data_IF_012984575024
#
_entry.id   IF_012984575024
#
_cell.length_a   1.000
_cell.length_b   1.000
_cell.length_c   1.000
_cell.angle_alpha   90.00
_cell.angle_beta   90.00
_cell.angle_gamma   90.00
#
_symmetry.space_group_name_H-M   'P 1'
#
loop_
_entity.id
_entity.type
_entity.pdbx_description
1 polymer ?
#
# COMPACT_ATOMS: atom_id res chain seq x y z
N UNK A 1 -0.44 19.69 21.23
CA UNK A 1 -1.35 20.66 20.68
C UNK A 1 -1.58 19.74 19.04
N UNK A 2 -2.84 18.87 18.87
CA UNK A 2 -2.94 18.88 17.67
C UNK A 2 -2.94 19.29 16.35
N UNK A 3 -1.74 18.89 15.83
CA UNK A 3 -1.47 19.75 15.07
C UNK A 3 -2.66 18.65 13.80
N UNK A 4 -3.79 19.20 13.57
CA UNK A 4 -4.81 18.28 12.34
C UNK A 4 -4.80 19.73 11.25
N UNK A 5 -3.38 19.57 10.89
CA UNK A 5 -3.21 20.51 9.59
C UNK A 5 -3.13 19.14 8.57
N UNK A 6 -3.85 19.48 7.62
CA UNK A 6 -4.45 18.62 6.34
C UNK A 6 -2.63 18.53 5.44
N UNK A 7 -2.06 17.13 5.42
CA UNK A 7 -1.00 17.40 4.32
C UNK A 7 -1.36 16.60 3.49
N UNK A 8 -1.56 17.18 2.37
CA UNK A 8 -1.95 16.79 0.81
C UNK A 8 -0.88 15.97 0.40
N UNK A 9 0.49 15.76 0.72
CA UNK A 9 1.15 14.69 0.12
C UNK A 9 0.91 13.78 0.98
N UNK A 10 0.18 13.44 2.00
CA UNK A 10 -0.06 12.28 2.44
C UNK A 10 -1.60 12.09 2.23
N UNK A 11 -2.10 12.65 2.34
CA UNK A 11 -3.66 12.26 1.40
C UNK A 11 -3.62 11.93 0.06
N UNK A 12 -2.42 12.18 -1.01
CA UNK A 12 -2.11 11.97 -2.38
C UNK A 12 -1.99 10.27 -1.99
N UNK A 13 -0.87 9.98 -1.25
CA UNK A 13 -0.28 8.62 -1.06
C UNK A 13 -1.55 7.98 -1.04
N UNK A 14 -1.90 8.05 0.48
CA UNK A 14 -2.99 7.39 1.44
C UNK A 14 -4.34 7.02 -0.23
N UNK A 15 -4.50 7.94 -0.55
CA UNK A 15 -6.03 7.61 -1.73
C UNK A 15 -5.65 6.91 -2.61
N UNK A 16 -3.86 7.25 -3.28
CA UNK A 16 -3.30 6.46 -4.54
C UNK A 16 -3.25 4.79 -4.19
N UNK A 17 -2.47 4.44 -2.86
CA UNK A 17 -2.23 3.32 -1.73
C UNK A 17 -3.67 2.64 -2.28
N UNK A 18 -4.86 3.31 -1.46
CA UNK A 18 -6.07 2.64 -1.09
C UNK A 18 -7.18 2.18 -2.30
N UNK A 19 -6.70 3.16 -3.90
CA UNK A 19 -7.00 3.02 -4.88
C UNK A 19 -6.98 1.50 -5.80
N UNK A 20 -5.13 1.77 -5.35
CA UNK A 20 -4.73 -0.01 -6.03
C UNK A 20 -4.42 -0.92 -5.40
N UNK A 21 -4.97 -0.77 -4.22
CA UNK A 21 -5.58 -1.91 -2.77
C UNK A 21 -6.85 -2.73 -3.34
N UNK A 22 -7.45 -1.45 -3.50
CA UNK A 22 -9.05 -2.04 -4.14
C UNK A 22 -9.09 -2.57 -5.39
N UNK A 23 -8.29 -1.69 -6.80
CA UNK A 23 -8.01 -2.24 -7.83
C UNK A 23 -7.99 -3.70 -8.04
N UNK A 24 -6.43 -3.56 -7.77
CA UNK A 24 -5.75 -5.35 -7.23
C UNK A 24 -6.53 -6.30 -6.71
N UNK A 25 -7.17 -6.31 -5.84
CA UNK A 25 -8.56 -7.16 -5.05
C UNK A 25 -9.42 -7.43 -5.99
N UNK A 26 -9.74 -6.55 -7.08
CA UNK A 26 -11.29 -6.49 -7.58
C UNK A 26 -10.82 -7.45 -8.52
N UNK A 27 -9.17 -6.95 -9.46
CA UNK A 27 -8.97 -7.78 -10.49
C UNK A 27 -8.59 -9.26 -10.35
N UNK A 28 -8.00 -9.77 -8.87
CA UNK A 28 -7.78 -10.99 -8.65
C UNK A 28 -9.35 -11.75 -8.74
N UNK A 29 -10.06 -11.20 -7.80
CA UNK A 29 -11.59 -11.75 -7.88
C UNK A 29 -11.80 -12.39 -9.33
N UNK A 30 -11.80 -11.33 -10.15
CA UNK A 30 -11.98 -11.56 -11.60
C UNK A 30 -11.86 -12.47 -12.32
N UNK A 31 -10.04 -12.89 -12.07
CA UNK A 31 -9.00 -13.46 -12.80
C UNK A 31 -8.61 -14.67 -12.72
N UNK A 32 -8.94 -15.23 -11.05
CA UNK A 32 -8.60 -16.31 -10.70
C UNK A 32 -9.86 -17.26 -10.22
N UNK A 33 -9.64 -18.47 -11.43
CA UNK A 33 -10.35 -19.92 -10.93
C UNK A 33 -10.38 -20.18 -10.06
N UNK A 34 -9.22 -19.61 -8.92
CA UNK A 34 -8.94 -19.98 -7.32
C UNK A 34 -9.39 -19.24 -6.31
N UNK A 35 -10.32 -18.30 -6.65
CA UNK A 35 -11.03 -17.37 -5.87
C UNK A 35 -10.95 -17.64 -4.30
N UNK A 36 -11.25 -19.12 -4.16
CA UNK A 36 -11.30 -19.30 -2.26
C UNK A 36 -9.97 -19.85 -2.02
N UNK A 37 -9.02 -19.72 -2.78
CA UNK A 37 -7.58 -20.39 -2.08
C UNK A 37 -6.64 -18.28 -2.72
N UNK A 38 -7.12 -17.67 -3.20
CA UNK A 38 -7.06 -16.10 -2.56
C UNK A 38 -7.89 -15.77 -1.38
N UNK A 39 -8.94 -15.94 -1.42
CA UNK A 39 -9.77 -15.24 -0.22
C UNK A 39 -8.91 -14.64 0.84
N UNK A 40 -7.81 -15.30 1.63
CA UNK A 40 -6.90 -14.63 2.64
C UNK A 40 -6.49 -13.35 2.30
N UNK A 41 -5.13 -13.02 0.90
CA UNK A 41 -5.04 -12.25 0.56
C UNK A 41 -5.99 -10.70 0.40
N UNK A 42 -7.12 -10.93 0.36
CA UNK A 42 -8.53 -9.73 -0.32
C UNK A 42 -9.04 -9.78 1.05
N UNK A 43 -8.88 -10.36 2.33
CA UNK A 43 -9.76 -10.76 3.44
C UNK A 43 -10.00 -8.99 4.29
N UNK A 44 -10.86 -8.68 4.32
CA UNK A 44 -10.49 -7.11 5.55
C UNK A 44 -9.37 -6.94 5.74
N UNK A 45 -8.95 -8.59 7.41
CA UNK A 45 -8.33 -7.76 7.85
C UNK A 45 -7.02 -7.91 6.98
N UNK A 46 -6.71 -8.27 5.77
CA UNK A 46 -5.58 -7.83 5.03
C UNK A 46 -5.46 -7.05 4.44
N UNK A 47 -6.64 -6.11 3.98
CA UNK A 47 -6.96 -4.94 3.52
C UNK A 47 -6.48 -3.77 4.45
N UNK A 48 -6.92 -4.12 5.87
CA UNK A 48 -6.93 -3.18 7.04
C UNK A 48 -5.40 -3.26 7.57
N UNK A 49 -4.61 -4.35 7.07
CA UNK A 49 -2.78 -4.00 7.84
C UNK A 49 -2.29 -3.74 6.73
N UNK A 50 -2.93 -3.64 5.15
CA UNK A 50 -2.01 -2.98 4.51
C UNK A 50 -2.34 -1.44 4.81
N UNK A 51 -3.52 -1.20 4.75
CA UNK A 51 -3.57 0.60 5.21
C UNK A 51 -2.89 0.77 6.21
N UNK A 52 -2.53 0.21 7.95
CA UNK A 52 -2.02 0.47 9.19
C UNK A 52 -0.44 0.54 8.59
N UNK A 53 0.11 -0.42 7.33
CA UNK A 53 1.46 -0.23 7.10
C UNK A 53 1.20 1.09 6.01
N UNK A 54 0.62 1.34 5.38
CA UNK A 54 0.78 2.89 4.53
C UNK A 54 0.62 4.18 5.29
N UNK A 55 -0.04 4.28 6.72
CA UNK A 55 -0.48 5.00 6.92
C UNK A 55 1.16 5.56 8.39
N UNK A 56 1.86 4.26 8.49
CA UNK A 56 2.79 4.25 8.81
C UNK A 56 3.93 5.53 7.96
N UNK A 57 3.91 4.66 6.95
CA UNK A 57 4.80 5.02 5.81
C UNK A 57 4.11 6.46 5.30
N UNK A 58 3.26 6.39 5.06
CA UNK A 58 2.77 8.02 4.94
C UNK A 58 3.34 9.19 6.17
N UNK A 59 3.87 9.19 7.21
CA UNK A 59 4.50 9.83 8.20
C UNK A 59 6.33 10.04 7.85
N UNK A 60 6.31 9.21 6.86
CA UNK A 60 7.82 8.78 6.36
C UNK A 60 8.41 9.13 4.69
N UNK A 61 7.56 9.44 4.25
CA UNK A 61 7.75 9.88 3.03
C UNK A 61 8.83 10.96 2.37
N UNK A 62 9.99 10.45 2.21
CA UNK A 62 10.97 11.58 1.63
C UNK A 62 10.73 12.88 1.32
N UNK A 63 11.04 13.64 1.79
CA UNK A 63 10.85 15.19 1.05
C UNK A 63 10.91 15.48 -0.30
N UNK A 64 11.86 15.02 -0.93
CA UNK A 64 12.70 14.32 -2.06
C UNK A 64 11.02 13.75 -3.17
N UNK A 65 10.93 12.52 -2.62
CA UNK A 65 10.26 11.39 -3.19
C UNK A 65 8.54 12.34 -3.29
N UNK A 66 8.06 12.25 -4.82
CA UNK A 66 6.36 12.50 -4.67
C UNK A 66 5.88 11.53 -4.47
N UNK A 67 4.32 11.71 -3.70
CA UNK A 67 3.31 11.06 -3.21
C UNK A 67 3.33 9.82 -4.45
N UNK A 68 2.73 9.79 -5.29
CA UNK A 68 3.14 8.76 -6.87
C UNK A 68 3.81 8.10 -6.37
N UNK A 69 5.21 8.38 -6.49
CA UNK A 69 6.90 7.26 -6.56
C UNK A 69 6.57 6.79 -5.19
N UNK A 70 6.39 7.35 -3.79
CA UNK A 70 6.13 6.49 -3.04
C UNK A 70 4.97 5.34 -3.31
N UNK A 71 3.94 5.50 -3.50
CA UNK A 71 2.58 4.57 -3.45
C UNK A 71 3.47 3.75 -4.48
N UNK A 72 4.11 3.83 -5.18
CA UNK A 72 4.11 2.80 -6.14
C UNK A 72 5.38 1.83 -5.68
N UNK A 73 6.29 2.36 -4.91
CA UNK A 73 7.31 1.91 -4.03
C UNK A 73 6.77 1.13 -3.11
N UNK A 74 5.93 1.39 -2.42
CA UNK A 74 4.81 0.84 -0.93
C UNK A 74 4.06 -0.18 -1.98
N UNK A 75 3.16 -0.25 -2.84
CA UNK A 75 2.08 -1.17 -3.34
C UNK A 75 3.09 -2.08 -4.27
N UNK A 76 3.73 -2.07 -4.75
CA UNK A 76 5.40 -2.56 -5.53
C UNK A 76 5.85 -3.76 -3.94
N UNK A 77 6.22 -3.55 -2.88
CA UNK A 77 6.19 -4.55 -2.01
C UNK A 77 5.58 -5.43 -1.08
N UNK A 78 4.16 -4.22 -1.15
CA UNK A 78 3.38 -4.61 -0.35
C UNK A 78 2.21 -5.55 -0.53
N UNK A 79 2.25 -5.44 -2.31
CA UNK A 79 1.25 -6.37 -3.02
C UNK A 79 1.70 -7.89 -3.45
N UNK A 80 1.34 -8.84 -2.70
CA UNK A 80 2.57 -10.28 -3.31
C UNK A 80 2.32 -10.05 -4.70
N UNK A 81 1.12 -9.87 -5.50
CA UNK A 81 1.37 -10.79 -6.72
C UNK A 81 2.11 -9.18 -7.75
N UNK A 82 2.48 -8.14 -7.04
CA UNK A 82 3.05 -7.16 -7.89
C UNK A 82 4.81 -6.94 -7.39
N UNK A 83 5.10 -7.97 -6.25
CA UNK A 83 6.06 -8.27 -5.77
C UNK A 83 7.58 -8.75 -6.35
N UNK A 84 8.08 -8.26 -6.96
CA UNK A 84 9.33 -9.07 -7.24
C UNK A 84 10.29 -9.94 -6.49
N UNK A 85 10.25 -11.06 -7.67
CA UNK A 85 11.40 -12.27 -6.73
C UNK A 85 13.19 -11.19 -5.87
N UNK A 86 12.70 -11.11 -4.20
CA UNK A 86 13.69 -10.96 -3.85
C UNK A 86 13.99 -9.02 -3.51
N UNK A 87 12.77 -8.42 -3.72
CA UNK A 87 12.29 -6.99 -3.27
C UNK A 87 12.61 -6.73 -2.31
N UNK A 88 13.54 -5.58 -1.70
CA UNK A 88 13.54 -5.53 -0.48
C UNK A 88 12.66 -4.60 0.17
N UNK A 89 12.83 -4.35 1.22
CA UNK A 89 11.77 -3.54 1.69
C UNK A 89 12.20 -2.01 1.61
N UNK A 90 11.58 -0.95 0.63
CA UNK A 90 12.10 0.16 0.52
C UNK A 90 12.72 0.75 1.86
N UNK A 91 13.91 1.38 1.93
CA UNK A 91 14.35 1.74 3.32
C UNK A 91 13.41 2.75 4.26
N UNK A 92 12.63 3.79 3.47
CA UNK A 92 12.05 4.67 3.97
C UNK A 92 10.41 4.58 4.69
N UNK A 93 10.05 3.07 4.59
CA UNK A 93 9.40 2.42 5.56
C UNK A 93 9.56 0.98 6.40
N UNK A 94 10.52 0.91 5.82
CA UNK A 94 11.04 -0.25 6.86
C UNK A 94 11.07 0.14 8.26
N UNK A 95 10.77 -1.19 9.09
CA UNK A 95 10.45 -1.16 10.53
C UNK A 95 11.58 -1.44 11.42
N UNK A 96 12.30 -0.56 11.77
CA UNK A 96 13.61 -1.63 12.63
C UNK A 96 13.22 -1.82 14.12
#
# INVERSE_FOLDING_TARGET
MNNNTFNWKKFQFITEVQTAVINNATNLTFNNDDAKNTRHIFSATGTLSIMDDAFYAAERIPGDMTAHEAACDFCGYMLENLKEDNSDVPYWFARN
#
